data_IF_905820691601
#
_entry.id   IF_905820691601
#
_cell.length_a   1.000
_cell.length_b   1.000
_cell.length_c   1.000
_cell.angle_alpha   90.00
_cell.angle_beta   90.00
_cell.angle_gamma   90.00
#
_symmetry.space_group_name_H-M   'P 1'
#
loop_
_entity.id
_entity.type
_entity.pdbx_description
1 polymer ?
#
# COMPACT_ATOMS: atom_id res chain seq x y z
N UNK A 1 -12.02 1.43 -3.79
CA UNK A 1 -11.15 1.66 -5.25
C UNK A 1 -9.80 1.64 -5.71
N UNK A 2 -9.41 1.57 -6.70
CA UNK A 2 -8.04 1.80 -7.01
C UNK A 2 -7.05 2.46 -7.16
N UNK A 3 -7.87 4.21 -7.12
CA UNK A 3 -7.01 5.52 -6.92
C UNK A 3 -6.99 5.29 -5.31
N UNK A 4 -7.77 4.90 -4.67
CA UNK A 4 -7.43 4.96 -3.20
C UNK A 4 -6.50 4.04 -2.66
N UNK A 5 -5.95 2.29 -3.38
CA UNK A 5 -5.27 1.82 -2.56
C UNK A 5 -3.76 2.29 -3.91
N UNK A 6 -3.88 3.17 -4.56
CA UNK A 6 -2.53 3.81 -5.04
C UNK A 6 -2.32 5.05 -4.29
N UNK A 7 -3.32 5.81 -3.93
CA UNK A 7 -2.86 6.89 -2.93
C UNK A 7 -2.16 6.02 -1.35
N UNK A 8 -3.04 5.70 -1.18
CA UNK A 8 -2.60 4.66 0.34
C UNK A 8 -1.18 3.81 0.36
N UNK A 9 -0.78 3.40 -0.96
CA UNK A 9 0.26 2.31 -0.81
C UNK A 9 1.50 3.75 -1.17
N UNK A 10 1.03 4.84 -2.20
CA UNK A 10 2.06 6.04 -2.04
C UNK A 10 2.47 6.95 -0.63
N UNK A 11 1.43 6.70 0.05
CA UNK A 11 1.80 7.06 1.40
C UNK A 11 2.51 6.80 2.32
N UNK A 12 2.29 5.13 2.30
CA UNK A 12 3.38 4.00 2.73
C UNK A 12 5.03 4.28 2.51
N UNK A 13 5.13 4.12 0.90
CA UNK A 13 6.24 4.49 0.20
C UNK A 13 7.05 5.87 0.68
N UNK A 14 6.27 7.16 0.88
CA UNK A 14 6.75 8.37 1.55
C UNK A 14 6.99 8.08 3.33
N UNK A 15 6.42 7.52 3.60
CA UNK A 15 6.71 7.18 4.94
C UNK A 15 7.91 6.18 5.38
N UNK A 16 7.89 5.40 4.53
CA UNK A 16 8.97 3.92 4.56
C UNK A 16 10.81 5.04 4.22
N UNK A 17 10.92 5.72 3.00
CA UNK A 17 11.36 6.81 2.54
C UNK A 17 12.36 7.87 3.59
N UNK A 18 10.83 8.39 3.94
CA UNK A 18 11.54 9.20 5.12
C UNK A 18 11.60 8.86 6.79
N UNK A 19 10.63 7.67 7.41
CA UNK A 19 10.98 7.28 8.66
C UNK A 19 11.70 5.97 8.87
N UNK A 20 12.28 5.16 7.45
CA UNK A 20 13.63 4.10 7.21
C UNK A 20 12.47 3.31 8.73
N UNK A 21 11.22 3.03 8.23
CA UNK A 21 10.62 1.75 8.60
C UNK A 21 9.59 0.59 7.52
N UNK A 22 10.13 -0.19 7.72
CA UNK A 22 9.36 -1.49 6.76
C UNK A 22 7.92 -1.79 7.99
N UNK A 23 7.18 -2.43 6.88
CA UNK A 23 5.80 -2.87 7.55
C UNK A 23 5.44 -4.36 7.39
N UNK A 24 4.92 -4.38 8.99
CA UNK A 24 4.40 -5.92 9.38
C UNK A 24 3.36 -6.34 9.43
N UNK A 25 2.77 -5.02 8.93
CA UNK A 25 1.47 -5.52 9.09
C UNK A 25 0.35 -4.24 9.39
N UNK A 26 -1.09 -4.41 8.39
CA UNK A 26 -2.00 -3.33 8.42
C UNK A 26 -3.45 -3.54 8.94
N UNK A 27 -4.33 -2.90 9.79
CA UNK A 27 -5.72 -3.03 9.93
C UNK A 27 -6.24 -1.96 9.33
N UNK A 28 -7.06 -2.76 8.45
CA UNK A 28 -8.23 -1.36 8.20
C UNK A 28 -9.41 -1.12 9.20
N UNK A 29 -9.66 -0.09 9.71
CA UNK A 29 -10.85 0.42 10.58
C UNK A 29 -11.93 0.41 9.28
N UNK A 30 -11.58 1.73 8.41
CA UNK A 30 -12.83 1.83 7.62
C UNK A 30 -12.34 1.89 5.87
N UNK A 31 -12.94 1.70 5.25
CA UNK A 31 -12.50 1.23 3.85
C UNK A 31 -14.44 1.30 3.09
N UNK A 32 -14.45 2.95 3.12
CA UNK A 32 -15.81 3.20 2.35
C UNK A 32 -15.41 4.34 1.72
N UNK A 33 -15.98 4.33 -0.13
CA UNK A 33 -15.99 4.97 -1.10
C UNK A 33 -14.36 5.45 -1.40
N UNK A 34 -13.96 6.72 -1.00
CA UNK A 34 -12.62 7.04 -1.22
C UNK A 34 -11.96 7.24 0.15
N UNK A 35 -12.80 7.13 1.30
CA UNK A 35 -12.35 6.82 2.54
C UNK A 35 -11.22 5.83 2.91
N UNK A 36 -10.13 5.66 3.65
CA UNK A 36 -9.66 4.97 4.25
C UNK A 36 -8.66 5.49 5.55
N UNK A 37 -9.15 4.65 6.56
CA UNK A 37 -8.31 4.56 7.62
C UNK A 37 -7.91 3.17 8.06
N UNK A 38 -6.57 3.13 8.42
CA UNK A 38 -5.86 2.02 8.64
C UNK A 38 -4.92 2.35 9.87
N UNK A 39 -4.58 1.26 10.74
CA UNK A 39 -3.24 1.17 11.41
C UNK A 39 -2.42 0.44 10.81
N UNK A 40 -0.93 0.64 10.97
CA UNK A 40 -0.14 0.01 10.11
C UNK A 40 0.89 -0.12 11.12
N UNK A 41 1.04 -1.37 11.46
CA UNK A 41 2.52 -1.91 12.26
C UNK A 41 4.19 -1.78 11.34
N UNK A 42 4.65 -1.19 11.85
CA UNK A 42 6.11 -0.93 11.58
C UNK A 42 7.12 -1.49 12.60
N UNK A 43 8.71 -1.90 11.59
CA UNK A 43 9.43 -2.03 12.69
C UNK A 43 10.66 -1.23 11.67
N UNK A 44 12.04 -1.19 12.68
CA UNK A 44 12.87 -0.66 11.70
C UNK A 44 13.42 -1.69 10.77
N UNK A 45 13.71 -0.39 9.31
CA UNK A 45 13.92 -0.58 8.09
C UNK A 45 14.92 -1.56 8.05
N UNK A 46 15.17 -2.85 7.58
CA UNK A 46 16.52 -3.18 6.69
C UNK A 46 16.56 -3.18 5.72
N UNK A 47 18.21 -3.73 5.27
CA UNK A 47 18.10 -3.60 3.97
C UNK A 47 17.49 -4.38 2.99
N UNK A 48 17.33 -2.89 1.75
CA UNK A 48 15.84 -3.49 0.45
C UNK A 48 16.72 -4.53 0.04
N UNK A 49 15.91 -5.57 -0.68
CA UNK A 49 16.27 -6.41 -1.90
C UNK A 49 16.44 -5.55 -3.06
N UNK A 50 15.26 -4.56 -3.20
CA UNK A 50 15.64 -3.95 -4.31
C UNK A 50 14.21 -2.88 -3.77
N UNK A 51 14.87 -1.85 -4.23
CA UNK A 51 13.94 -0.19 -3.74
C UNK A 51 13.03 0.02 -4.71
N UNK A 52 11.63 0.06 -4.66
CA UNK A 52 10.44 1.24 -5.06
C UNK A 52 10.39 2.12 -4.96
N UNK A 53 10.61 2.94 -6.22
CA UNK A 53 10.77 4.09 -6.68
C UNK A 53 8.91 4.64 -6.69
N UNK A 54 7.97 3.71 -7.26
CA UNK A 54 6.67 4.64 -7.20
C UNK A 54 5.76 3.49 -7.13
N UNK A 55 4.48 3.91 -6.92
CA UNK A 55 3.13 3.05 -7.02
C UNK A 55 2.38 4.11 -8.37
N UNK A 56 2.61 2.93 -9.37
CA UNK A 56 1.73 3.83 -10.76
C UNK A 56 0.36 2.72 -11.00
N UNK A 57 -0.32 3.50 -11.69
CA UNK A 57 -1.49 3.14 -12.19
C UNK A 57 -1.65 2.30 -13.10
N UNK A 58 -0.28 1.67 -13.87
CA UNK A 58 -0.14 0.43 -15.03
C UNK A 58 -0.62 -0.60 -14.40
N UNK A 59 -1.85 -1.16 -14.72
CA UNK A 59 -2.26 -2.16 -14.81
C UNK A 59 -3.00 -2.37 -12.96
N UNK A 60 -2.94 -0.98 -12.91
CA UNK A 60 -3.67 -1.44 -11.60
C UNK A 60 -5.34 -1.90 -11.15
N UNK A 61 -5.36 -3.27 -10.31
CA UNK A 61 -6.89 -3.63 -10.39
C UNK A 61 -7.58 -3.78 -8.77
N UNK A 62 -8.73 -4.01 -8.80
CA UNK A 62 -9.19 -4.10 -7.49
C UNK A 62 -10.28 -4.61 -7.70
N UNK A 63 -10.99 -5.82 -7.23
CA UNK A 63 -11.66 -6.19 -7.88
C UNK A 63 -12.27 -7.38 -6.50
N UNK A 64 -13.87 -7.34 -6.18
CA UNK A 64 -14.13 -8.18 -5.43
C UNK A 64 -13.83 -9.66 -5.71
N UNK A 65 -13.71 -11.05 -4.59
CA UNK A 65 -13.09 -11.86 -5.17
C UNK A 65 -13.95 -13.31 -3.90
N UNK A 66 -14.87 -13.93 -4.16
CA UNK A 66 -15.68 -14.12 -2.95
C UNK A 66 -16.18 -13.48 -2.08
N UNK A 67 -15.68 -13.65 -0.57
CA UNK A 67 -15.67 -12.89 0.65
C UNK A 67 -15.27 -11.92 0.36
N UNK A 68 -14.16 -11.40 -0.08
CA UNK A 68 -12.72 -10.86 0.32
C UNK A 68 -12.88 -9.93 -1.22
N UNK A 69 -11.77 -9.42 -1.27
CA UNK A 69 -11.17 -8.32 -2.54
C UNK A 69 -9.60 -8.44 -2.60
N UNK A 70 -9.43 -8.68 -4.20
CA UNK A 70 -8.21 -9.14 -4.47
C UNK A 70 -8.08 -7.91 -5.51
N UNK A 71 -6.40 -7.47 -5.51
CA UNK A 71 -5.80 -6.62 -5.94
C UNK A 71 -4.62 -6.35 -6.55
N UNK A 72 -4.20 -6.26 -7.76
CA UNK A 72 -2.86 -6.02 -8.39
C UNK A 72 -2.35 -4.83 -8.65
N UNK A 73 -1.34 -4.59 -8.22
CA UNK A 73 -0.41 -3.37 -7.98
C UNK A 73 1.02 -3.69 -9.14
N UNK A 74 0.97 -3.14 -10.18
CA UNK A 74 3.00 -2.97 -10.49
C UNK A 74 3.69 -1.51 -9.98
N UNK A 75 4.84 -1.62 -9.22
CA UNK A 75 5.26 -1.17 -8.82
C UNK A 75 6.86 -0.49 -9.81
N UNK A 76 7.52 0.12 -9.76
CA UNK A 76 8.26 0.72 -10.45
C UNK A 76 9.46 0.76 -9.59
N UNK A 77 10.26 0.25 -9.41
CA UNK A 77 11.61 -0.32 -9.04
C UNK A 77 13.20 -0.32 -9.55
#
# INVERSE_FOLDING_TARGET
>A
PPGLLAAWLRELLFLHETRRSDYVGAAFDLLEGSALHARVRTEPARRAVREIKGVTYHELAVRRAGDGWKARVIFDV
#
